data_IF_913303007240
#
_entry.id   IF_913303007240
#
_cell.length_a   1.000
_cell.length_b   1.000
_cell.length_c   1.000
_cell.angle_alpha   90.00
_cell.angle_beta   90.00
_cell.angle_gamma   90.00
#
_symmetry.space_group_name_H-M   'P 1'
#
loop_
_entity.id
_entity.type
_entity.pdbx_description
1 polymer ?
#
# COMPACT_ATOMS: atom_id res chain seq x y z
N UNK A 1 46.60 44.86 28.22
CA UNK A 1 45.84 44.37 27.56
C UNK A 1 45.58 42.40 28.02
N UNK A 2 44.88 42.66 28.14
CA UNK A 2 44.14 40.69 28.59
C UNK A 2 44.10 39.88 27.05
N UNK A 3 44.75 39.26 26.76
CA UNK A 3 44.27 38.16 25.70
C UNK A 3 43.42 37.76 26.07
N UNK A 4 42.10 37.55 25.62
CA UNK A 4 41.02 36.53 25.42
C UNK A 4 41.30 35.38 24.67
N UNK A 5 41.57 34.20 25.06
CA UNK A 5 42.06 32.78 24.21
C UNK A 5 40.16 32.42 23.89
N UNK A 6 39.85 32.90 22.43
CA UNK A 6 38.39 32.36 22.01
C UNK A 6 38.82 30.69 21.79
N UNK A 7 38.34 29.91 22.76
CA UNK A 7 38.25 28.47 22.73
C UNK A 7 37.00 28.36 21.80
N UNK A 8 37.12 27.59 20.74
CA UNK A 8 36.07 27.34 19.38
C UNK A 8 35.13 26.19 20.29
N UNK A 9 33.66 26.82 21.18
CA UNK A 9 32.74 25.82 21.46
C UNK A 9 32.57 25.08 20.19
N UNK A 10 33.02 23.92 19.80
CA UNK A 10 31.98 22.89 18.81
C UNK A 10 31.36 22.70 19.16
N UNK A 11 29.95 23.14 19.03
CA UNK A 11 28.43 22.86 18.77
C UNK A 11 28.49 21.68 18.17
N UNK A 12 28.59 20.48 19.31
CA UNK A 12 28.32 18.95 18.57
C UNK A 12 26.73 18.79 18.75
N UNK A 13 25.93 19.59 17.33
CA UNK A 13 24.83 19.66 17.85
C UNK A 13 23.86 17.91 17.56
N UNK A 14 23.77 17.53 17.94
CA UNK A 14 23.35 15.92 18.23
C UNK A 14 22.21 15.84 16.08
N UNK A 15 23.09 15.68 15.40
CA UNK A 15 22.41 14.90 14.30
C UNK A 15 21.94 13.87 14.89
N UNK A 16 20.75 13.36 15.46
CA UNK A 16 20.35 12.29 15.34
C UNK A 16 19.30 12.03 13.88
N UNK A 17 20.18 11.65 12.86
CA UNK A 17 19.89 11.12 11.62
C UNK A 17 19.45 9.54 12.14
N UNK A 18 18.28 9.61 12.35
CA UNK A 18 17.78 8.67 13.03
C UNK A 18 18.03 7.47 11.38
N UNK A 19 18.62 6.69 11.11
CA UNK A 19 18.29 5.87 9.86
C UNK A 19 17.32 5.45 9.63
N UNK A 20 16.79 5.61 8.00
CA UNK A 20 16.22 5.17 7.89
C UNK A 20 15.89 3.58 7.83
N UNK A 21 14.25 3.05 8.63
CA UNK A 21 14.40 1.49 8.79
C UNK A 21 14.25 0.65 7.28
N UNK A 22 14.68 -0.02 6.95
CA UNK A 22 15.01 -1.09 5.95
C UNK A 22 14.70 -2.29 6.66
N UNK A 23 13.67 -2.96 5.79
CA UNK A 23 13.42 -4.45 6.13
C UNK A 23 14.03 -5.48 5.38
N UNK A 24 13.87 -6.42 5.39
CA UNK A 24 14.54 -7.85 5.27
C UNK A 24 14.69 -7.85 3.48
N UNK A 25 14.05 -7.44 2.94
CA UNK A 25 14.27 -6.87 1.43
C UNK A 25 14.66 -5.83 0.50
N UNK A 26 15.19 -4.95 2.09
CA UNK A 26 16.07 -3.96 0.87
C UNK A 26 15.00 -2.77 0.98
N UNK A 27 13.49 -2.53 1.54
CA UNK A 27 13.13 -1.95 1.52
C UNK A 27 12.31 -1.07 2.44
N UNK A 28 12.37 0.09 2.72
CA UNK A 28 12.32 1.82 3.28
C UNK A 28 10.42 1.55 3.77
N UNK A 29 10.77 1.30 5.37
CA UNK A 29 9.64 0.72 6.00
C UNK A 29 8.79 2.47 6.25
N UNK A 30 7.53 1.93 5.53
CA UNK A 30 6.64 3.63 5.56
C UNK A 30 5.72 3.20 6.97
N UNK A 31 5.54 4.12 7.72
CA UNK A 31 5.20 4.19 8.91
C UNK A 31 3.32 4.94 8.75
N UNK A 32 3.28 5.95 7.76
CA UNK A 32 2.15 6.81 7.67
C UNK A 32 2.02 7.11 5.94
N UNK A 33 1.23 7.18 5.30
CA UNK A 33 0.51 7.63 4.65
C UNK A 33 -0.65 8.70 4.18
N UNK A 34 -0.33 9.88 3.91
CA UNK A 34 -1.43 10.94 4.13
C UNK A 34 -2.03 11.39 2.52
N UNK A 35 -2.84 10.96 2.03
CA UNK A 35 -3.26 11.18 1.22
C UNK A 35 -4.60 12.70 1.05
N UNK A 36 -4.10 13.76 0.72
CA UNK A 36 -4.97 15.20 0.98
C UNK A 36 -5.48 15.07 -0.87
N UNK A 37 -6.59 16.27 -0.73
CA UNK A 37 -6.87 16.54 -1.93
C UNK A 37 -7.57 17.69 -1.58
N UNK A 38 -6.69 18.65 -2.17
CA UNK A 38 -6.99 20.08 -2.18
C UNK A 38 -8.04 20.51 -2.93
N UNK A 39 -9.02 20.95 -2.46
CA UNK A 39 -10.40 21.56 -3.16
C UNK A 39 -10.60 22.63 -2.21
N UNK A 40 -10.94 23.34 -2.83
CA UNK A 40 -11.82 25.05 -1.82
C UNK A 40 -13.33 24.75 -1.97
N UNK A 41 -13.77 24.50 -0.28
CA UNK A 41 -14.72 24.72 0.25
C UNK A 41 -15.10 23.98 1.97
N UNK A 42 -15.90 23.97 2.62
CA UNK A 42 -15.90 23.28 3.74
C UNK A 42 -16.54 21.86 3.62
N UNK A 43 -17.17 20.93 2.78
CA UNK A 43 -17.61 19.84 2.78
C UNK A 43 -16.50 18.89 2.09
N UNK A 44 -15.58 19.61 1.40
CA UNK A 44 -14.28 19.00 1.21
C UNK A 44 -13.33 18.98 2.13
N UNK A 45 -13.08 19.26 2.95
CA UNK A 45 -12.31 19.35 4.10
C UNK A 45 -12.51 18.05 4.90
N UNK A 46 -12.58 17.11 4.49
CA UNK A 46 -13.04 15.61 4.88
C UNK A 46 -12.40 14.80 3.67
N UNK A 47 -12.03 14.66 2.89
CA UNK A 47 -11.92 13.83 2.00
C UNK A 47 -10.08 13.29 2.27
N UNK A 48 -9.70 13.59 2.86
CA UNK A 48 -8.64 13.04 3.60
C UNK A 48 -7.94 12.14 3.86
N UNK A 49 -7.30 11.27 3.67
CA UNK A 49 -7.16 9.38 3.58
C UNK A 49 -5.77 9.27 4.01
N UNK A 50 -5.58 8.48 5.57
CA UNK A 50 -4.70 8.40 6.17
C UNK A 50 -4.72 7.02 6.75
N UNK A 51 -3.64 6.51 6.41
CA UNK A 51 -2.83 4.71 6.73
C UNK A 51 -1.92 4.95 7.49
N UNK A 52 -2.01 4.47 8.84
CA UNK A 52 -1.09 3.69 10.07
C UNK A 52 -0.78 2.58 9.85
N UNK A 53 0.74 2.50 9.93
CA UNK A 53 1.01 1.19 9.53
C UNK A 53 1.74 0.41 11.04
N UNK A 54 1.51 -0.73 11.43
CA UNK A 54 1.88 -1.12 12.24
C UNK A 54 3.03 -2.17 12.44
N UNK A 55 3.89 -2.41 12.72
CA UNK A 55 5.30 -3.33 12.39
C UNK A 55 5.30 -4.44 13.63
N UNK A 56 5.81 -5.59 13.65
CA UNK A 56 6.82 -6.05 14.14
C UNK A 56 8.56 -5.50 14.65
N UNK A 57 8.61 -6.06 15.53
CA UNK A 57 10.80 -5.62 15.88
C UNK A 57 11.32 -6.11 14.41
N UNK A 58 10.90 -6.99 13.83
CA UNK A 58 11.58 -7.95 12.36
C UNK A 58 11.03 -6.88 11.36
N UNK A 59 10.72 -6.02 11.45
CA UNK A 59 9.76 -5.00 10.81
C UNK A 59 8.88 -5.24 9.42
N UNK A 60 8.45 -6.64 10.07
CA UNK A 60 7.20 -7.18 9.15
C UNK A 60 5.56 -6.57 9.66
N UNK A 61 4.78 -6.27 8.78
CA UNK A 61 3.58 -5.51 8.70
C UNK A 61 2.20 -6.39 9.82
N UNK A 62 1.96 -6.03 10.92
CA UNK A 62 1.11 -6.42 11.57
C UNK A 62 -0.47 -6.12 11.64
N UNK A 63 -0.33 -4.49 11.52
CA UNK A 63 -2.08 -3.91 11.43
C UNK A 63 -1.81 -2.70 10.09
N UNK A 64 -2.52 -2.26 9.80
CA UNK A 64 -3.13 -1.08 9.24
C UNK A 64 -4.59 -0.24 9.82
N UNK A 65 -4.27 0.71 10.17
CA UNK A 65 -5.62 1.86 10.78
C UNK A 65 -5.77 2.68 9.10
N UNK A 66 -7.15 2.69 8.88
CA UNK A 66 -7.46 3.57 7.78
C UNK A 66 -8.77 4.84 8.61
N UNK A 67 -8.35 6.12 8.28
CA UNK A 67 -9.12 7.29 8.80
C UNK A 67 -9.51 8.10 7.58
N UNK A 68 -10.83 8.23 8.08
CA UNK A 68 -11.33 9.66 6.75
C UNK A 68 -10.84 10.88 8.25
N UNK A 69 -9.70 11.64 7.36
CA UNK A 69 -9.44 12.33 8.12
C UNK A 69 -9.81 13.62 7.40
N UNK A 70 -9.80 14.63 8.29
CA UNK A 70 -9.98 15.99 7.71
C UNK A 70 -8.79 16.76 8.25
N UNK A 71 -8.42 17.70 6.88
CA UNK A 71 -6.86 18.73 6.43
C UNK A 71 -7.21 19.86 6.24
N UNK A 72 -6.99 21.07 6.94
CA UNK A 72 -6.53 21.92 6.77
C UNK A 72 -5.63 22.71 6.28
N UNK A 73 -5.61 22.94 4.75
CA UNK A 73 -4.48 23.51 3.95
C UNK A 73 -3.88 24.27 4.30
N UNK A 74 -4.54 25.65 4.96
CA UNK A 74 -4.17 27.11 5.66
C UNK A 74 -2.83 26.61 6.63
N UNK A 75 -3.04 25.87 7.63
CA UNK A 75 -2.76 24.94 8.26
C UNK A 75 -1.76 24.07 8.38
N UNK A 76 -1.51 23.61 7.30
CA UNK A 76 -0.63 22.47 6.42
C UNK A 76 -0.97 21.31 7.95
N UNK A 77 -2.42 21.36 8.56
CA UNK A 77 -2.72 20.18 9.88
C UNK A 77 -3.86 19.34 9.43
N UNK A 78 -3.72 18.19 10.63
CA UNK A 78 -5.03 17.33 10.22
C UNK A 78 -6.03 17.95 11.82
N UNK A 79 -7.34 18.54 10.81
CA UNK A 79 -8.86 19.36 12.20
C UNK A 79 -9.30 17.68 12.61
N UNK A 80 -9.27 16.83 11.33
CA UNK A 80 -10.13 15.85 12.52
C UNK A 80 -9.69 14.57 11.78
N UNK A 81 -9.85 13.67 12.70
CA UNK A 81 -9.09 12.25 12.56
C UNK A 81 -10.46 11.08 12.61
N UNK A 82 -11.35 10.69 12.10
CA UNK A 82 -12.32 9.86 11.95
C UNK A 82 -12.08 7.75 11.59
N UNK A 83 -11.41 7.33 12.87
CA UNK A 83 -11.09 5.82 12.06
C UNK A 83 -12.46 4.50 11.50
N UNK A 84 -11.78 4.93 10.52
CA UNK A 84 -12.93 3.75 9.47
C UNK A 84 -12.48 2.21 9.32
N UNK A 85 -11.47 2.03 9.20
CA UNK A 85 -10.92 0.50 9.86
C UNK A 85 -9.65 0.20 9.76
N UNK A 86 -9.71 -1.17 10.99
CA UNK A 86 -8.77 -1.37 11.62
C UNK A 86 -7.76 -3.22 11.49
N UNK A 87 -7.37 -3.16 10.79
CA UNK A 87 -6.72 -4.49 10.31
C UNK A 87 -5.43 -4.47 11.06
N UNK A 88 -5.79 -6.08 11.83
CA UNK A 88 -4.75 -6.35 12.62
C UNK A 88 -4.63 -8.01 12.84
N UNK A 89 -3.01 -8.30 12.43
CA UNK A 89 -2.54 -10.09 12.19
C UNK A 89 -2.01 -10.54 13.42
N UNK A 90 -2.82 -11.80 13.45
CA UNK A 90 -3.13 -12.17 14.70
C UNK A 90 -2.69 -13.88 14.31
N UNK A 91 -1.63 -14.22 14.93
CA UNK A 91 -1.70 -15.69 14.56
C UNK A 91 -1.97 -16.82 13.37
N UNK A 92 -1.56 -15.41 11.94
CA UNK A 92 -1.79 -15.54 10.47
C UNK A 92 -3.28 -15.37 9.89
N UNK A 93 -3.45 -14.88 10.95
CA UNK A 93 -4.98 -15.04 10.25
C UNK A 93 -4.69 -12.86 10.55
N UNK A 94 -5.82 -12.42 9.09
CA UNK A 94 -6.07 -10.85 9.35
C UNK A 94 -7.36 -10.47 9.69
N UNK A 95 -7.61 -9.50 11.04
CA UNK A 95 -9.48 -9.30 10.81
C UNK A 95 -9.19 -8.14 10.75
N UNK A 96 -10.63 -7.81 9.93
CA UNK A 96 -10.86 -6.29 9.64
C UNK A 96 -11.84 -5.70 10.94
N UNK A 97 -11.76 -4.63 11.45
CA UNK A 97 -12.72 -4.59 11.69
C UNK A 97 -13.15 -3.18 11.39
N UNK A 98 -14.46 -2.71 10.93
CA UNK A 98 -15.63 -1.71 10.70
C UNK A 98 -15.98 -0.91 11.63
N UNK A 99 -15.66 0.65 11.31
CA UNK A 99 -16.56 1.35 12.36
C UNK A 99 -17.29 2.48 11.63
N UNK A 100 -17.47 1.84 10.35
CA UNK A 100 -18.43 2.20 9.55
C UNK A 100 -19.93 1.17 9.33
N UNK A 101 -21.19 1.77 9.82
CA UNK A 101 -22.21 0.61 9.90
C UNK A 101 -22.91 0.05 9.21
N UNK A 102 -22.47 0.61 7.55
CA UNK A 102 -22.69 -0.29 6.68
C UNK A 102 -21.88 -1.49 5.98
N UNK A 103 -20.66 -1.71 7.01
CA UNK A 103 -19.74 -2.80 6.43
C UNK A 103 -19.60 -3.63 7.52
N UNK A 104 -19.95 -5.00 7.21
CA UNK A 104 -19.39 -6.03 8.27
C UNK A 104 -18.12 -6.05 8.96
N UNK A 105 -17.90 -6.57 10.02
CA UNK A 105 -16.85 -7.35 10.11
C UNK A 105 -16.01 -8.34 9.23
N UNK A 106 -15.02 -8.44 8.81
CA UNK A 106 -14.55 -9.15 8.02
C UNK A 106 -13.41 -9.86 8.17
N UNK A 107 -13.01 -10.97 8.07
CA UNK A 107 -12.58 -11.86 8.29
C UNK A 107 -11.36 -12.55 7.35
N UNK A 108 -10.02 -12.28 7.21
CA UNK A 108 -9.26 -13.11 6.20
C UNK A 108 -8.48 -13.92 6.62
N UNK A 109 -8.22 -15.39 6.61
CA UNK A 109 -7.46 -16.07 6.82
C UNK A 109 -6.20 -16.20 5.60
N UNK A 110 -5.20 -16.33 6.40
CA UNK A 110 -3.66 -16.02 5.15
C UNK A 110 -3.29 -17.35 5.43
N UNK A 111 -2.60 -18.41 4.41
CA UNK A 111 -2.12 -19.34 4.27
C UNK A 111 -0.32 -18.63 3.50
N UNK A 112 0.52 -18.86 4.43
CA UNK A 112 1.56 -18.81 3.82
C UNK A 112 2.59 -19.99 3.18
N UNK A 113 3.48 -19.35 2.23
CA UNK A 113 4.35 -20.16 1.86
C UNK A 113 5.50 -20.28 3.30
N UNK A 114 7.01 -21.05 2.45
CA UNK A 114 8.04 -21.46 3.50
C UNK A 114 9.09 -20.10 3.65
N UNK A 115 8.27 -19.23 2.84
CA UNK A 115 9.13 -18.04 2.16
C UNK A 115 8.51 -16.73 2.68
N UNK A 116 7.97 -16.50 3.63
CA UNK A 116 6.28 -15.96 3.92
C UNK A 116 5.82 -15.23 3.02
N UNK A 117 5.20 -15.80 1.98
CA UNK A 117 4.83 -14.98 0.81
C UNK A 117 3.20 -15.32 1.09
N UNK A 118 2.06 -14.93 0.57
CA UNK A 118 0.74 -15.42 1.43
C UNK A 118 0.64 -16.13 -0.11
N UNK A 119 -0.06 -17.45 0.21
CA UNK A 119 -0.44 -18.06 -0.65
C UNK A 119 -1.96 -18.14 -0.86
N UNK A 120 -2.58 -18.00 -0.56
CA UNK A 120 -3.92 -18.06 0.04
C UNK A 120 -4.33 -16.90 0.93
N UNK A 121 -5.78 -15.85 0.34
CA UNK A 121 -6.43 -15.21 1.31
C UNK A 121 -7.83 -15.74 1.22
N UNK A 122 -8.50 -16.36 2.46
CA UNK A 122 -9.68 -17.13 2.56
C UNK A 122 -10.42 -15.41 3.83
N UNK A 123 -11.47 -15.04 2.74
CA UNK A 123 -12.27 -14.14 2.91
C UNK A 123 -13.75 -14.87 3.12
N UNK A 124 -14.21 -14.67 4.21
CA UNK A 124 -15.60 -14.48 5.00
C UNK A 124 -16.58 -13.37 5.13
N UNK A 125 -17.29 -13.34 4.43
CA UNK A 125 -18.43 -12.15 4.44
C UNK A 125 -19.59 -12.69 5.24
N UNK A 126 -20.01 -12.29 6.07
CA UNK A 126 -21.62 -12.32 6.95
C UNK A 126 -22.31 -11.27 6.74
N UNK A 127 -23.20 -11.92 6.24
CA UNK A 127 -24.50 -10.66 5.69
C UNK A 127 -25.63 -10.70 7.23
N UNK A 128 -25.97 -9.49 7.10
CA UNK A 128 -27.19 -9.02 8.12
C UNK A 128 -28.27 -10.18 8.30
N UNK A 129 -28.43 -10.71 7.25
CA UNK A 129 -29.83 -11.18 7.30
C UNK A 129 -29.22 -13.03 7.41
N UNK A 130 -28.09 -13.05 8.16
CA UNK A 130 -27.76 -14.71 8.10
C UNK A 130 -27.26 -14.97 7.32
N UNK A 131 -26.73 -14.22 5.64
CA UNK A 131 -25.87 -14.95 4.40
C UNK A 131 -24.28 -15.03 4.73
N UNK A 132 -24.01 -16.12 4.29
CA UNK A 132 -22.74 -16.47 4.46
C UNK A 132 -21.98 -16.51 2.78
N UNK A 133 -20.85 -15.56 2.72
CA UNK A 133 -20.05 -15.44 1.67
C UNK A 133 -18.88 -16.13 2.09
N UNK A 134 -18.10 -16.85 1.27
CA UNK A 134 -16.62 -17.17 1.41
C UNK A 134 -15.90 -16.72 0.03
N UNK A 135 -14.86 -16.61 -0.04
CA UNK A 135 -13.91 -16.11 -1.24
C UNK A 135 -12.53 -16.53 -1.23
N UNK A 136 -11.62 -17.46 -1.68
CA UNK A 136 -10.24 -18.14 -1.80
C UNK A 136 -9.93 -17.85 -2.88
N UNK A 137 -8.86 -16.49 -2.49
CA UNK A 137 -7.60 -16.09 -3.55
C UNK A 137 -7.15 -17.27 -2.80
N UNK A 138 -6.41 -17.56 -4.10
CA UNK A 138 -4.65 -18.15 -4.30
C UNK A 138 -3.78 -17.51 -5.56
N UNK A 139 -2.60 -17.64 -4.94
CA UNK A 139 -1.88 -16.61 -5.17
C UNK A 139 -0.27 -17.46 -5.20
N UNK A 140 0.09 -17.59 -6.74
CA UNK A 140 2.02 -18.43 -6.71
C UNK A 140 2.66 -17.21 -7.28
N UNK A 141 4.00 -17.51 -6.44
CA UNK A 141 5.62 -16.97 -6.63
C UNK A 141 6.44 -17.65 -7.00
N UNK A 142 7.24 -16.52 -8.03
CA UNK A 142 8.73 -17.23 -8.71
C UNK A 142 9.35 -16.20 -7.70
N UNK A 143 10.70 -16.72 -7.40
CA UNK A 143 11.95 -15.91 -6.99
C UNK A 143 12.82 -15.19 -8.39
N UNK A 144 12.65 -13.79 -8.21
CA UNK A 144 13.27 -13.19 -9.39
C UNK A 144 14.44 -12.96 -8.62
N UNK A 145 15.69 -13.81 -9.36
CA UNK A 145 17.29 -13.12 -9.17
C UNK A 145 17.51 -11.82 -9.74
N UNK A 146 16.89 -11.39 -10.83
CA UNK A 146 17.49 -9.76 -11.13
C UNK A 146 16.98 -8.76 -9.82
N UNK A 147 15.97 -9.67 -9.37
CA UNK A 147 15.17 -8.06 -8.45
C UNK A 147 15.70 -8.46 -7.34
N UNK A 148 15.86 -9.81 -6.96
CA UNK A 148 16.17 -10.20 -5.57
C UNK A 148 15.14 -10.33 -4.66
N UNK A 149 13.73 -10.34 -4.90
CA UNK A 149 12.26 -11.08 -4.19
C UNK A 149 11.37 -11.44 -4.93
N UNK A 150 10.34 -12.26 -4.07
CA UNK A 150 9.41 -13.08 -4.70
C UNK A 150 8.18 -12.49 -5.36
N UNK A 151 8.15 -12.30 -6.88
CA UNK A 151 6.94 -11.74 -7.03
C UNK A 151 5.76 -12.41 -7.57
N UNK A 152 4.52 -12.01 -7.57
CA UNK A 152 3.11 -12.70 -7.75
C UNK A 152 3.19 -13.12 -9.18
N UNK A 153 2.75 -14.39 -9.82
CA UNK A 153 2.87 -15.05 -11.16
C UNK A 153 1.97 -15.09 -11.51
N UNK A 154 0.73 -15.38 -10.48
CA UNK A 154 -0.20 -15.72 -10.67
C UNK A 154 -1.52 -15.12 -9.39
N UNK A 155 -2.55 -15.64 -10.44
CA UNK A 155 -3.89 -15.32 -8.97
C UNK A 155 -4.52 -16.18 -9.07
N UNK A 156 -5.73 -16.58 -9.15
CA UNK A 156 -7.25 -17.29 -8.81
C UNK A 156 -7.53 -16.71 -7.52
N UNK A 157 -9.54 -17.39 -8.41
CA UNK A 157 -10.30 -16.98 -6.66
C UNK A 157 -11.15 -18.32 -6.78
N UNK A 158 -11.61 -18.63 -5.82
CA UNK A 158 -13.24 -19.50 -5.82
C UNK A 158 -14.08 -18.72 -4.79
N UNK A 159 -15.63 -19.05 -4.94
CA UNK A 159 -16.53 -18.57 -4.13
C UNK A 159 -17.75 -19.18 -3.50
N UNK A 160 -17.71 -19.72 -2.46
CA UNK A 160 -18.86 -19.90 -1.84
C UNK A 160 -20.27 -19.27 -1.35
N UNK A 161 -21.32 -19.34 -1.38
CA UNK A 161 -22.41 -18.39 -1.42
C UNK A 161 -23.22 -19.50 -0.54
N UNK A 162 -23.79 -19.37 0.72
CA UNK A 162 -24.82 -20.03 1.77
C UNK A 162 -25.70 -18.82 1.92
N UNK A 163 -27.20 -18.48 0.98
CA UNK A 163 -27.97 -17.82 1.63
C UNK A 163 -29.08 -18.38 2.85
N UNK A 164 -29.43 -17.23 3.39
CA UNK A 164 -30.47 -17.63 4.96
C UNK A 164 -31.27 -19.34 5.16
N UNK A 165 -32.13 -19.26 3.95
CA UNK A 165 -33.16 -20.11 3.93
C UNK A 165 -32.84 -20.88 2.39
N UNK A 166 -31.61 -20.86 1.51
CA UNK A 166 -31.21 -21.86 0.75
C UNK A 166 -30.38 -22.86 0.57
N UNK A 167 -29.97 -23.25 -0.56
CA UNK A 167 -28.25 -24.45 -0.74
C UNK A 167 -27.83 -23.78 -0.76
N UNK A 168 -26.56 -23.54 -0.50
CA UNK A 168 -25.29 -23.43 -0.62
C UNK A 168 -24.71 -24.09 -2.38
N UNK A 169 -24.89 -22.21 -2.92
CA UNK A 169 -23.74 -23.21 -4.05
C UNK A 169 -22.44 -22.89 -4.22
N UNK A 170 -21.66 -23.03 -5.11
CA UNK A 170 -20.07 -23.41 -5.57
C UNK A 170 -19.90 -22.71 -6.50
N UNK A 171 -19.00 -21.15 -6.88
CA UNK A 171 -18.68 -21.04 -7.77
C UNK A 171 -17.46 -20.52 -8.01
N UNK A 172 -16.65 -21.65 -8.83
CA UNK A 172 -15.12 -21.67 -8.98
C UNK A 172 -15.37 -20.88 -10.88
N UNK A 173 -14.60 -20.23 -10.54
CA UNK A 173 -13.99 -19.91 -12.07
C UNK A 173 -12.93 -20.75 -12.24
N UNK A 174 -13.08 -21.39 -13.78
CA UNK A 174 -12.58 -22.62 -14.26
C UNK A 174 -11.30 -22.42 -14.85
N UNK A 175 -11.26 -20.84 -14.98
CA UNK A 175 -10.16 -20.26 -15.93
C UNK A 175 -10.22 -18.93 -16.11
N UNK A 176 -9.23 -17.73 -16.30
CA UNK A 176 -8.10 -18.13 -16.07
C UNK A 176 -7.27 -17.72 -14.62
N UNK A 177 -6.51 -18.38 -14.02
CA UNK A 177 -5.73 -18.21 -12.95
C UNK A 177 -5.01 -17.14 -13.85
N UNK A 178 -4.86 -16.03 -13.41
CA UNK A 178 -4.00 -14.53 -14.30
C UNK A 178 -2.93 -15.04 -14.18
N UNK A 179 -2.47 -15.18 -15.35
CA UNK A 179 -0.77 -15.57 -14.92
C UNK A 179 -0.32 -13.85 -15.41
N UNK A 180 1.48 -14.00 -14.66
CA UNK A 180 1.77 -12.40 -14.83
C UNK A 180 3.29 -12.93 -15.21
N UNK A 181 3.82 -11.93 -15.59
CA UNK A 181 4.92 -11.29 -15.86
C UNK A 181 5.40 -10.39 -15.75
N UNK A 182 6.90 -10.25 -15.58
CA UNK A 182 7.83 -9.11 -15.54
C UNK A 182 9.02 -8.69 -16.09
N UNK A 183 8.52 -7.60 -17.24
CA UNK A 183 9.37 -7.03 -18.57
C UNK A 183 9.85 -6.08 -17.66
N UNK A 184 11.14 -5.35 -17.51
CA UNK A 184 12.04 -4.70 -17.26
C UNK A 184 11.07 -4.00 -15.57
N UNK A 185 10.98 -4.83 -14.90
CA UNK A 185 10.50 -4.72 -13.18
C UNK A 185 9.07 -4.04 -13.25
N UNK A 186 8.03 -4.48 -14.53
CA UNK A 186 6.73 -3.49 -14.58
C UNK A 186 6.14 -4.93 -14.91
N UNK A 187 4.73 -5.14 -13.95
CA UNK A 187 3.76 -6.21 -14.49
C UNK A 187 3.29 -6.23 -15.65
N UNK A 188 3.14 -7.31 -15.80
CA UNK A 188 1.82 -7.84 -17.23
C UNK A 188 1.13 -9.24 -16.70
N UNK A 189 0.46 -9.12 -18.19
CA UNK A 189 -0.11 -10.03 -18.12
C UNK A 189 0.37 -11.46 -19.15
N UNK A 190 0.84 -12.54 -18.78
CA UNK A 190 1.41 -13.19 -19.95
C UNK A 190 1.04 -13.91 -20.66
N UNK A 191 1.55 -13.65 -21.95
CA UNK A 191 1.90 -13.14 -23.32
C UNK A 191 1.14 -12.13 -24.09
N UNK A 192 1.59 -10.64 -23.03
CA UNK A 192 1.59 -9.45 -23.64
C UNK A 192 2.15 -9.55 -25.16
N UNK A 193 1.65 -8.55 -25.92
CA UNK A 193 2.14 -8.00 -27.20
C UNK A 193 3.59 -6.90 -27.25
N UNK A 194 4.29 -6.86 -27.71
CA UNK A 194 5.47 -6.17 -27.68
C UNK A 194 4.88 -4.76 -28.08
N UNK A 195 3.36 -4.41 -28.66
CA UNK A 195 2.98 -3.35 -28.68
C UNK A 195 2.77 -2.37 -27.39
N UNK A 196 2.01 -4.07 -26.54
CA UNK A 196 1.78 -3.16 -25.40
C UNK A 196 2.30 -3.06 -23.77
N UNK A 197 3.96 -3.82 -24.35
CA UNK A 197 4.27 -3.70 -23.90
C UNK A 197 5.24 -2.18 -24.01
N UNK A 198 5.14 -1.62 -24.87
CA UNK A 198 5.76 -0.34 -25.51
C UNK A 198 4.82 0.78 -24.63
N UNK A 199 3.48 0.51 -25.21
CA UNK A 199 2.68 1.58 -24.14
C UNK A 199 2.66 1.49 -22.96
N UNK A 200 2.56 0.45 -22.14
CA UNK A 200 2.73 0.29 -20.57
C UNK A 200 3.72 0.84 -20.44
N UNK A 201 5.40 0.80 -20.95
CA UNK A 201 6.83 1.12 -20.64
C UNK A 201 6.41 2.97 -20.64
N UNK A 202 5.54 3.56 -21.39
CA UNK A 202 5.51 4.98 -21.47
C UNK A 202 4.92 4.94 -19.76
N UNK A 203 4.12 4.75 -19.58
CA UNK A 203 3.21 4.92 -17.93
C UNK A 203 4.46 5.30 -17.34
N UNK A 204 5.24 4.74 -17.08
CA UNK A 204 6.66 4.16 -15.85
C UNK A 204 7.63 5.64 -16.10
N UNK A 205 7.61 5.63 -14.77
CA UNK A 205 9.43 7.11 -14.84
C UNK A 205 10.49 5.79 -13.96
N UNK A 206 11.56 5.68 -15.28
CA UNK A 206 12.47 4.56 -15.01
C UNK A 206 13.32 5.05 -13.76
N UNK A 207 13.35 6.59 -13.89
CA UNK A 207 14.30 7.25 -13.08
C UNK A 207 13.61 7.13 -11.12
N UNK A 208 12.59 6.60 -11.23
CA UNK A 208 11.64 6.46 -9.94
C UNK A 208 11.55 5.26 -9.74
N UNK A 209 12.39 4.74 -8.33
CA UNK A 209 12.13 3.28 -7.75
C UNK A 209 11.09 3.86 -6.97
N UNK A 210 10.36 2.27 -7.07
CA UNK A 210 9.19 2.42 -5.85
C UNK A 210 9.51 1.45 -4.83
N UNK A 211 10.76 1.76 -4.01
CA UNK A 211 11.76 1.07 -3.01
C UNK A 211 11.11 1.27 -1.72
N UNK A 212 9.91 1.31 -1.65
CA UNK A 212 9.04 1.03 -0.16
C UNK A 212 8.68 -0.05 -0.11
N UNK A 213 7.97 -0.70 1.43
CA UNK A 213 7.38 -1.80 1.76
C UNK A 213 6.16 -1.34 1.34
N UNK A 214 5.41 -0.53 1.05
CA UNK A 214 4.11 -0.11 0.83
C UNK A 214 4.31 0.07 -1.00
N UNK A 215 3.38 -0.67 -1.72
CA UNK A 215 3.31 -0.28 -3.26
C UNK A 215 2.75 1.09 -3.35
N UNK A 216 3.16 2.62 -3.41
CA UNK A 216 2.83 3.76 -3.76
C UNK A 216 2.61 3.75 -5.16
N UNK A 217 2.64 2.78 -6.43
CA UNK A 217 2.25 2.54 -7.67
C UNK A 217 0.46 2.46 -7.51
N UNK A 218 -0.10 1.51 -6.78
CA UNK A 218 -1.14 0.72 -6.50
C UNK A 218 -2.05 2.59 -5.31
N UNK A 219 -1.27 2.70 -4.84
CA UNK A 219 -1.92 4.11 -4.24
C UNK A 219 -1.94 5.36 -5.56
N UNK A 220 -1.39 5.30 -5.62
CA UNK A 220 -1.63 6.18 -6.79
C UNK A 220 -2.33 5.87 -7.86
N UNK A 221 -2.58 4.66 -8.44
CA UNK A 221 -3.34 4.03 -10.13
C UNK A 221 -5.10 4.15 -8.93
N UNK A 222 -5.22 3.92 -8.33
CA UNK A 222 -6.95 3.79 -7.85
C UNK A 222 -7.71 4.72 -7.26
N UNK A 223 -7.44 5.93 -7.60
CA UNK A 223 -8.08 7.02 -7.42
C UNK A 223 -9.26 6.68 -6.47
N UNK A 224 -9.15 7.14 -4.92
CA UNK A 224 -10.40 7.38 -3.98
C UNK A 224 -10.35 6.11 -3.22
N UNK A 225 -10.11 4.95 -4.26
CA UNK A 225 -10.46 3.78 -3.53
C UNK A 225 -9.70 3.15 -2.47
N UNK A 226 -10.29 2.37 -1.60
CA UNK A 226 -9.65 1.94 -0.68
C UNK A 226 -8.71 0.74 -1.11
N UNK A 227 -7.29 1.22 -1.11
CA UNK A 227 -6.17 0.34 -1.54
C UNK A 227 -5.43 -0.74 -0.60
N UNK A 228 -5.77 -0.23 0.98
CA UNK A 228 -5.33 -1.07 1.77
C UNK A 228 -4.85 -2.30 1.38
N UNK A 229 -4.69 -3.59 1.49
CA UNK A 229 -4.00 -4.88 2.07
C UNK A 229 -3.39 -4.95 0.64
N UNK A 230 -3.96 -4.54 -0.68
CA UNK A 230 -3.23 -5.18 -2.07
C UNK A 230 -1.81 -4.00 -1.81
N UNK A 231 -2.16 -3.07 -1.60
CA UNK A 231 -0.58 -2.59 -1.85
C UNK A 231 0.30 -2.49 -0.88
N UNK A 232 0.29 -3.37 0.18
CA UNK A 232 0.99 -3.77 1.25
C UNK A 232 1.90 -4.58 0.68
N UNK A 233 2.93 -5.06 1.66
CA UNK A 233 3.47 -6.30 1.45
C UNK A 233 3.15 -7.52 2.11
N UNK A 234 1.72 -7.48 1.81
CA UNK A 234 0.74 -8.95 2.32
C UNK A 234 0.61 -9.02 0.89
N UNK A 235 0.90 -7.89 -0.34
CA UNK A 235 0.47 -8.66 -1.54
C UNK A 235 1.60 -8.29 -2.74
N UNK A 236 2.38 -8.99 -2.52
CA UNK A 236 3.49 -9.24 -3.57
C UNK A 236 3.64 -8.91 -4.97
N UNK A 237 2.78 -7.83 -5.75
CA UNK A 237 2.76 -8.04 -6.62
C UNK A 237 3.00 -6.59 -7.15
N UNK A 238 4.07 -5.65 -6.53
CA UNK A 238 4.18 -4.89 -7.02
C UNK A 238 5.25 -4.77 -8.07
N UNK A 239 5.42 -3.16 -8.54
CA UNK A 239 6.13 -2.32 -9.88
C UNK A 239 7.06 -2.05 -8.96
N UNK A 240 8.43 -1.74 -9.58
CA UNK A 240 10.09 -1.46 -9.72
C UNK A 240 9.77 -0.11 -9.32
N UNK A 241 9.05 0.45 -10.47
CA UNK A 241 9.25 2.01 -10.83
C UNK A 241 7.93 2.66 -10.21
N UNK A 242 7.47 3.87 -10.13
CA UNK A 242 6.13 4.72 -10.18
C UNK A 242 6.09 5.35 -11.26
N UNK A 243 4.77 5.37 -11.39
CA UNK A 243 4.34 5.95 -12.51
C UNK A 243 4.95 7.32 -13.03
N UNK A 244 4.82 8.03 -14.17
CA UNK A 244 5.23 9.37 -14.73
C UNK A 244 4.14 10.28 -15.32
N UNK A 245 2.51 9.90 -14.79
CA UNK A 245 1.31 10.57 -15.02
C UNK A 245 1.23 10.80 -16.43
N UNK A 246 -0.13 11.20 -16.43
CA UNK A 246 -0.34 11.39 -17.71
C UNK A 246 0.44 12.84 -18.21
N UNK A 247 0.46 13.18 -20.11
CA UNK A 247 1.47 13.94 -20.26
C UNK A 247 0.67 15.25 -20.13
N UNK A 248 -0.82 15.56 -19.68
CA UNK A 248 -1.49 16.77 -19.09
C UNK A 248 -1.00 17.14 -17.36
N UNK A 249 -1.00 15.90 -16.81
CA UNK A 249 -0.83 16.12 -15.38
C UNK A 249 0.11 14.76 -15.12
N UNK A 250 1.45 15.29 -14.98
CA UNK A 250 2.44 14.49 -14.80
C UNK A 250 2.62 14.25 -13.09
N UNK A 251 3.15 13.41 -12.03
CA UNK A 251 3.34 13.03 -11.21
C UNK A 251 4.67 13.62 -11.15
N UNK A 252 4.86 15.23 -9.84
CA UNK A 252 6.18 15.27 -9.13
C UNK A 252 6.34 14.20 -8.14
N UNK A 253 7.20 14.00 -8.06
CA UNK A 253 8.00 13.35 -7.11
C UNK A 253 9.09 13.84 -6.08
N UNK A 254 8.79 14.56 -4.90
CA UNK A 254 9.45 15.07 -3.84
C UNK A 254 10.59 14.62 -2.41
N UNK A 255 11.72 14.79 -2.56
CA UNK A 255 12.67 14.45 -1.80
C UNK A 255 13.15 14.83 -0.69
N UNK A 256 13.70 14.39 0.68
CA UNK A 256 14.31 14.63 1.77
C UNK A 256 15.14 13.53 1.64
N UNK A 257 16.42 13.74 1.86
CA UNK A 257 17.64 12.78 2.15
C UNK A 257 17.47 11.87 1.51
N UNK A 258 17.52 11.08 0.08
CA UNK A 258 16.91 10.24 -0.75
C UNK A 258 15.53 9.56 -0.30
N UNK A 259 14.76 10.21 0.23
CA UNK A 259 13.64 9.62 0.80
C UNK A 259 12.27 10.29 0.27
N UNK A 260 11.52 9.36 -0.42
CA UNK A 260 10.44 10.01 -1.38
C UNK A 260 9.26 10.75 -0.07
N UNK A 261 9.32 11.84 -0.07
CA UNK A 261 8.28 12.31 0.99
C UNK A 261 6.57 12.85 0.69
N UNK A 262 6.65 13.36 -0.65
CA UNK A 262 5.50 13.31 -0.89
C UNK A 262 5.87 13.07 -3.09
N UNK A 263 3.99 13.04 -2.96
CA UNK A 263 4.10 12.54 -4.61
C UNK A 263 2.61 13.45 -4.91
N UNK A 264 3.30 14.75 -5.69
CA UNK A 264 1.83 15.38 -6.46
C UNK A 264 1.20 15.16 -7.44
N UNK A 265 -0.38 15.23 -7.39
CA UNK A 265 -0.73 14.90 -8.85
C UNK A 265 -1.18 15.92 -8.98
N UNK A 266 -1.73 16.77 -10.19
CA UNK A 266 -1.82 18.08 -10.78
C UNK A 266 -1.61 19.03 -9.39
N UNK A 267 -3.31 19.96 -9.46
CA UNK A 267 -2.91 21.27 -8.37
C UNK A 267 -3.58 20.78 -7.11
N UNK A 268 -4.39 19.29 -7.13
CA UNK A 268 -5.28 19.12 -6.23
C UNK A 268 -5.08 17.68 -5.09
N UNK A 269 -3.88 17.02 -5.60
CA UNK A 269 -3.77 15.73 -4.85
C UNK A 269 -2.32 15.86 -4.49
N UNK A 270 -1.92 15.09 -2.88
CA UNK A 270 -0.96 15.19 -2.51
C UNK A 270 -0.57 13.73 -1.93
N UNK A 271 0.13 13.24 -2.00
CA UNK A 271 0.13 11.97 -0.84
C UNK A 271 1.98 12.18 -0.23
N UNK A 272 1.21 12.50 1.08
CA UNK A 272 2.64 13.00 1.64
C UNK A 272 2.89 11.45 2.94
N UNK A 273 4.13 10.90 2.50
CA UNK A 273 5.03 9.80 3.15
C UNK A 273 5.42 9.62 4.45
N UNK A 274 5.31 9.26 5.39
CA UNK A 274 6.22 9.44 6.54
C UNK A 274 6.62 8.11 6.74
N UNK A 275 8.25 7.96 7.63
CA UNK A 275 8.68 6.80 6.84
C UNK A 275 8.66 6.54 8.76
N UNK A 276 9.52 4.95 8.85
CA UNK A 276 9.95 4.37 9.89
C UNK A 276 11.21 4.88 10.22
N UNK A 277 11.86 5.38 11.71
CA UNK A 277 13.09 5.89 11.79
C UNK A 277 13.41 4.76 13.34
#
# INVERSE_FOLDING_TARGET
>A
MRKVLSIPLILLIPFSSFAQRINKCGQKVISEILIVHEYEGEELRNNTKKYVYTYSDNLKLKGLKYYYSGFDAREGRIVKDKLREEFMLKDNTLIRKSHDYNYSNMKWEYDFDLHGNIVKITEYSYGSDGSVAKYEYNYTYEYSKEHNWWQMVGSGWTEWYKPKNGKCFYKQELAPYWEYCYIDGIRYDKGVSQRAIEYRREDFNFDIKNDTNIDLYRIVDRYDTFIGIEATEWNRSRNEYLEKGFSWSPYEYVYDNDNLIEIRWGKHTSIYIKYLY
#
